data_IF_070860346386
#
_entry.id   IF_070860346386
#
_cell.length_a   1.000
_cell.length_b   1.000
_cell.length_c   1.000
_cell.angle_alpha   90.00
_cell.angle_beta   90.00
_cell.angle_gamma   90.00
#
_symmetry.space_group_name_H-M   'P 1'
#
loop_
_entity.id
_entity.type
_entity.pdbx_description
1 polymer ?
#
# COMPACT_ATOMS: atom_id res chain seq x y z
N UNK A 1 3.23 41.00 -6.71
CA UNK A 1 1.84 39.95 -7.50
C UNK A 1 2.05 38.33 -7.64
N UNK A 2 2.58 37.85 -6.34
CA UNK A 2 2.58 36.57 -6.36
C UNK A 2 0.51 36.19 -6.49
N UNK A 3 0.50 35.31 -7.49
CA UNK A 3 -0.57 35.10 -8.06
C UNK A 3 -1.08 33.92 -7.10
N UNK A 4 -2.16 34.03 -6.51
CA UNK A 4 -2.81 32.64 -5.48
C UNK A 4 -2.50 31.65 -5.97
N UNK A 5 -3.00 31.50 -7.32
CA UNK A 5 -1.90 29.86 -8.09
C UNK A 5 -0.48 29.39 -7.91
N UNK A 6 0.00 29.88 -7.46
CA UNK A 6 1.55 29.72 -6.88
C UNK A 6 1.14 29.00 -5.58
N UNK A 7 0.45 29.45 -4.51
CA UNK A 7 0.54 28.93 -3.29
C UNK A 7 -0.57 27.41 -3.59
N UNK A 8 -1.47 27.46 -4.58
CA UNK A 8 -1.90 25.86 -4.65
C UNK A 8 -1.41 25.13 -5.29
N UNK A 9 -0.35 25.87 -6.63
CA UNK A 9 0.01 24.71 -7.39
C UNK A 9 1.53 24.19 -5.78
N UNK A 10 2.44 25.27 -4.89
CA UNK A 10 3.03 24.23 -4.33
C UNK A 10 2.36 23.50 -3.14
N UNK A 11 1.05 23.88 -2.48
CA UNK A 11 0.71 23.01 -1.92
C UNK A 11 -0.09 21.52 -2.44
N UNK A 12 -0.32 21.39 -3.66
CA UNK A 12 -0.63 20.10 -4.53
C UNK A 12 0.91 19.62 -4.45
N UNK A 13 1.62 20.39 -4.94
CA UNK A 13 3.27 19.55 -5.20
C UNK A 13 3.62 18.98 -3.78
N UNK A 14 3.37 19.51 -3.00
CA UNK A 14 3.78 18.85 -1.77
C UNK A 14 2.67 17.65 -0.96
N UNK A 15 1.44 17.90 -1.16
CA UNK A 15 0.45 16.97 -1.07
C UNK A 15 0.93 15.53 -1.56
N UNK A 16 1.41 15.75 -3.28
CA UNK A 16 2.01 14.87 -4.24
C UNK A 16 3.09 14.03 -3.38
N UNK A 17 4.07 14.88 -2.99
CA UNK A 17 5.25 14.03 -2.50
C UNK A 17 4.71 13.42 -1.14
N UNK A 18 4.09 13.92 -0.24
CA UNK A 18 3.80 13.41 0.76
C UNK A 18 2.92 11.70 0.91
N UNK A 19 1.95 12.50 -0.01
CA UNK A 19 1.79 10.97 -0.40
C UNK A 19 2.38 9.28 -1.29
N UNK A 20 3.17 10.35 -2.42
CA UNK A 20 3.95 9.00 -2.18
C UNK A 20 5.20 8.88 -1.80
N UNK A 21 5.95 9.59 -0.77
CA UNK A 21 6.68 9.16 0.01
C UNK A 21 6.17 8.24 1.37
N UNK A 22 4.72 8.09 1.66
CA UNK A 22 3.60 7.12 2.35
C UNK A 22 3.44 6.07 1.84
N UNK A 23 3.22 6.36 0.44
CA UNK A 23 3.10 4.49 -0.29
C UNK A 23 4.53 4.02 -0.34
N UNK A 24 5.33 4.44 -0.57
CA UNK A 24 6.51 4.43 -0.91
C UNK A 24 6.95 3.49 0.64
N UNK A 25 6.85 3.67 1.70
CA UNK A 25 7.04 3.48 2.78
C UNK A 25 6.15 2.03 3.23
N UNK A 26 5.12 2.54 2.57
CA UNK A 26 4.02 0.95 2.28
C UNK A 26 4.34 -0.40 2.34
N UNK A 27 5.09 0.14 0.50
CA UNK A 27 5.45 -0.69 -0.16
C UNK A 27 6.89 -1.73 0.70
N UNK A 28 7.91 -0.59 0.80
CA UNK A 28 9.26 -0.80 1.72
C UNK A 28 8.54 -2.00 3.30
N UNK A 29 7.68 -2.02 3.83
CA UNK A 29 6.74 -2.37 5.18
C UNK A 29 6.51 -4.01 4.38
N UNK A 30 5.25 -3.77 3.10
CA UNK A 30 5.55 -5.22 2.39
C UNK A 30 6.36 -5.99 2.32
N UNK A 31 7.46 -5.75 1.47
CA UNK A 31 8.53 -6.33 1.15
C UNK A 31 9.27 -6.89 2.62
N UNK A 32 9.63 -5.66 3.48
CA UNK A 32 9.70 -6.71 4.92
C UNK A 32 8.74 -7.84 5.56
N UNK A 33 8.02 -7.81 5.32
CA UNK A 33 6.95 -8.77 5.91
C UNK A 33 7.43 -9.90 4.79
N UNK A 34 7.91 -9.96 3.23
CA UNK A 34 7.94 -11.00 2.28
C UNK A 34 9.30 -11.57 2.66
N UNK A 35 10.56 -10.95 2.99
CA UNK A 35 11.90 -11.18 3.69
C UNK A 35 11.65 -12.12 5.03
N UNK A 36 10.47 -11.45 5.98
CA UNK A 36 10.58 -12.24 6.91
C UNK A 36 10.62 -13.68 6.76
N UNK A 37 8.91 -13.94 6.12
CA UNK A 37 8.27 -15.51 5.39
C UNK A 37 9.39 -16.07 4.83
N UNK A 38 10.02 -15.54 3.73
CA UNK A 38 10.83 -16.51 3.17
C UNK A 38 11.73 -16.61 4.02
N UNK A 39 12.98 -16.20 4.99
CA UNK A 39 13.51 -16.84 5.89
C UNK A 39 12.82 -17.90 6.82
N UNK A 40 11.49 -17.44 7.17
CA UNK A 40 10.89 -18.61 7.76
C UNK A 40 10.74 -19.79 7.08
N UNK A 41 10.24 -20.09 5.28
CA UNK A 41 10.69 -21.08 4.75
C UNK A 41 11.36 -21.27 4.84
N UNK A 42 12.99 -20.86 4.63
CA UNK A 42 14.59 -21.37 4.69
C UNK A 42 14.76 -22.17 5.40
N UNK A 43 13.90 -21.64 6.81
CA UNK A 43 14.24 -22.39 8.10
C UNK A 43 14.12 -23.76 8.55
N UNK A 44 12.34 -23.96 7.76
CA UNK A 44 11.54 -24.85 7.60
C UNK A 44 12.19 -25.76 6.75
N UNK A 45 12.74 -25.26 5.56
CA UNK A 45 13.48 -26.72 4.49
C UNK A 45 14.52 -26.95 5.06
N UNK A 46 15.64 -26.14 6.52
CA UNK A 46 16.73 -26.74 6.59
C UNK A 46 16.43 -27.46 8.01
N UNK A 47 15.38 -27.24 8.62
CA UNK A 47 14.88 -28.22 9.44
C UNK A 47 14.62 -29.80 8.77
N UNK A 48 14.04 -29.72 7.97
CA UNK A 48 13.86 -30.90 7.01
C UNK A 48 15.09 -31.89 6.39
N UNK A 49 15.78 -30.75 5.48
CA UNK A 49 16.80 -31.59 5.74
C UNK A 49 17.79 -32.05 5.97
N UNK A 50 17.59 -31.90 7.63
CA UNK A 50 18.43 -32.48 9.25
C UNK A 50 17.12 -33.53 9.57
N UNK A 51 16.29 -34.08 8.87
CA UNK A 51 15.64 -34.99 8.87
C UNK A 51 14.22 -34.35 9.77
N UNK A 52 14.04 -33.08 10.31
CA UNK A 52 13.08 -32.78 10.88
C UNK A 52 11.07 -33.15 10.47
N UNK A 53 10.54 -33.38 10.93
CA UNK A 53 8.81 -33.13 9.90
C UNK A 53 8.66 -31.97 9.93
N UNK A 54 8.03 -32.02 8.59
CA UNK A 54 7.43 -30.18 8.03
C UNK A 54 5.96 -30.34 8.93
N UNK A 55 5.14 -29.77 9.51
CA UNK A 55 4.26 -29.43 9.95
C UNK A 55 3.61 -28.56 9.06
N UNK A 56 2.99 -29.33 8.20
CA UNK A 56 1.93 -28.41 7.13
C UNK A 56 0.91 -27.57 7.39
N UNK A 57 0.53 -27.58 8.71
CA UNK A 57 -0.18 -26.35 8.72
C UNK A 57 0.47 -25.02 9.13
N UNK A 58 1.58 -25.07 9.57
CA UNK A 58 2.86 -23.95 9.60
C UNK A 58 2.95 -23.60 8.30
N UNK A 59 3.71 -24.71 7.44
CA UNK A 59 4.35 -24.10 6.15
C UNK A 59 2.78 -23.48 5.24
N UNK A 60 1.30 -23.97 5.73
CA UNK A 60 0.12 -23.54 4.51
C UNK A 60 0.27 -22.49 5.26
N UNK A 61 0.13 -21.41 6.86
CA UNK A 61 0.34 -20.28 7.85
C UNK A 61 0.93 -19.31 6.82
N UNK A 62 2.63 -19.61 6.49
CA UNK A 62 3.68 -18.67 5.94
C UNK A 62 3.44 -18.71 4.36
N UNK A 63 2.63 -19.87 3.66
CA UNK A 63 2.15 -19.71 2.10
C UNK A 63 1.30 -18.16 2.19
N UNK A 64 0.09 -18.55 2.92
CA UNK A 64 -1.37 -17.53 3.47
C UNK A 64 -0.54 -16.10 3.62
N UNK A 65 -0.14 -15.91 4.92
CA UNK A 65 0.68 -15.12 4.61
C UNK A 65 1.63 -13.82 3.64
N UNK A 66 2.42 -14.82 3.13
CA UNK A 66 3.35 -14.08 1.80
C UNK A 66 2.29 -13.74 1.00
N UNK A 67 1.06 -14.47 0.39
CA UNK A 67 0.44 -13.94 -0.60
C UNK A 67 -0.59 -13.15 -0.33
N UNK A 68 -0.98 -13.03 1.22
CA UNK A 68 -1.60 -11.83 1.31
C UNK A 68 -0.97 -10.21 1.32
N UNK A 69 0.75 -10.63 1.25
CA UNK A 69 1.21 -9.30 1.20
C UNK A 69 1.48 -9.71 -0.07
N UNK A 70 1.37 -10.21 -0.89
CA UNK A 70 1.33 -9.92 -2.38
C UNK A 70 0.36 -9.49 -3.52
N UNK A 71 -0.72 -9.22 -2.39
CA UNK A 71 -2.29 -8.99 -2.80
C UNK A 71 -2.06 -7.49 -2.37
N UNK A 72 -1.52 -6.65 -1.33
CA UNK A 72 -1.91 -5.86 -0.89
C UNK A 72 -0.76 -5.27 -1.15
N UNK A 73 0.71 -5.92 -1.81
CA UNK A 73 1.20 -4.49 -2.82
C UNK A 73 0.42 -4.44 -3.63
N UNK A 74 -0.03 -5.45 -4.94
CA UNK A 74 -0.60 -4.97 -5.68
C UNK A 74 -1.41 -4.03 -5.88
N UNK A 75 -2.54 -4.36 -4.56
CA UNK A 75 -3.72 -2.66 -4.19
C UNK A 75 -2.97 -1.49 -3.94
N UNK A 76 -1.67 -1.49 -3.40
CA UNK A 76 -1.03 -0.15 -3.12
C UNK A 76 -0.56 0.38 -4.34
N UNK A 77 0.34 -0.42 -5.18
CA UNK A 77 0.66 -0.03 -6.65
C UNK A 77 -0.19 0.44 -7.31
N UNK A 78 -1.54 -0.08 -7.55
CA UNK A 78 -2.45 0.31 -8.20
C UNK A 78 -2.89 1.69 -7.94
N UNK A 79 -3.51 1.62 -6.86
CA UNK A 79 -3.27 3.28 -5.99
C UNK A 79 -2.50 4.21 -6.09
N UNK A 80 -1.17 3.87 -5.99
CA UNK A 80 -0.19 4.63 -6.55
C UNK A 80 -0.27 4.88 -7.73
N UNK A 81 -0.50 4.20 -8.65
CA UNK A 81 -0.24 4.39 -10.57
C UNK A 81 -1.70 5.59 -10.82
N UNK A 82 -2.84 4.79 -10.30
CA UNK A 82 -4.22 5.84 -10.13
C UNK A 82 -3.90 7.43 -9.41
N UNK A 83 -3.00 7.12 -8.55
CA UNK A 83 -2.27 8.88 -8.00
C UNK A 83 -1.65 9.69 -8.77
N UNK A 84 -0.91 8.63 -9.60
CA UNK A 84 0.11 9.68 -10.35
C UNK A 84 -0.03 9.36 -11.37
N UNK A 85 -1.25 9.13 -12.46
CA UNK A 85 -1.77 9.50 -13.48
C UNK A 85 -2.87 10.15 -13.05
N UNK A 86 -3.28 11.33 -12.17
CA UNK A 86 -4.07 12.34 -11.57
C UNK A 86 -3.37 13.39 -12.00
N UNK A 87 -2.71 13.65 -12.36
CA UNK A 87 -1.97 14.98 -13.05
C UNK A 87 -1.86 14.80 -14.30
N UNK A 88 -2.15 13.82 -14.90
CA UNK A 88 -1.79 14.05 -16.52
C UNK A 88 -3.03 14.79 -17.00
N UNK A 89 -4.19 15.00 -16.44
CA UNK A 89 -5.35 15.38 -17.08
C UNK A 89 -5.62 16.25 -16.08
N UNK A 90 -5.62 17.33 -16.17
CA UNK A 90 -6.54 18.84 -14.54
C UNK A 90 -8.08 18.68 -14.95
N UNK A 91 -8.44 18.03 -16.27
CA UNK A 91 -10.18 18.04 -15.95
C UNK A 91 -10.37 17.15 -16.72
N UNK A 92 -11.51 16.33 -15.99
CA UNK A 92 -11.87 14.95 -16.60
C UNK A 92 -13.25 14.67 -16.04
N UNK A 93 -14.02 13.75 -16.88
CA UNK A 93 -15.30 13.18 -15.96
C UNK A 93 -14.57 11.95 -15.07
N UNK A 94 -15.23 11.85 -13.72
CA UNK A 94 -14.43 11.14 -12.34
C UNK A 94 -15.74 10.67 -11.78
N UNK A 95 -15.99 9.03 -11.55
CA UNK A 95 -16.58 8.26 -10.58
C UNK A 95 -15.94 8.84 -9.22
N UNK A 96 -17.72 9.59 -8.83
CA UNK A 96 -16.83 10.30 -6.78
C UNK A 96 -16.81 9.20 -6.62
N UNK A 97 -17.30 8.36 -6.24
CA UNK A 97 -17.18 6.92 -5.47
C UNK A 97 -15.54 6.35 -5.38
N UNK A 98 -15.67 5.93 -6.60
CA UNK A 98 -14.39 5.73 -6.88
C UNK A 98 -13.13 6.43 -6.50
N UNK A 99 -13.38 7.64 -6.82
CA UNK A 99 -12.55 9.16 -6.47
C UNK A 99 -12.24 8.99 -4.53
N UNK A 100 -13.77 8.94 -4.58
CA UNK A 100 -13.29 8.85 -2.61
C UNK A 100 -12.32 7.59 -1.98
N UNK A 101 -13.06 6.14 -2.61
CA UNK A 101 -12.32 5.25 -2.29
C UNK A 101 -10.97 5.45 -2.28
N UNK A 102 -10.27 5.55 -4.05
CA UNK A 102 -8.76 6.33 -3.75
C UNK A 102 -8.13 7.02 -2.54
N UNK A 103 -8.87 8.37 -2.45
CA UNK A 103 -8.83 9.59 -1.63
C UNK A 103 -8.27 8.58 -0.13
N UNK A 104 -9.44 7.87 0.24
CA UNK A 104 -9.37 6.94 1.23
C UNK A 104 -7.84 5.70 1.63
N UNK A 105 -8.14 5.33 0.29
CA UNK A 105 -6.38 4.22 0.53
C UNK A 105 -5.36 5.11 0.76
N UNK A 106 -5.26 6.55 -0.16
CA UNK A 106 -4.04 7.45 0.17
C UNK A 106 -3.94 7.97 1.39
N UNK A 107 -5.00 7.99 2.18
CA UNK A 107 -5.29 8.56 3.60
C UNK A 107 -5.55 7.96 4.86
N UNK A 108 -4.87 6.55 4.25
CA UNK A 108 -5.65 5.08 4.80
C UNK A 108 -4.37 5.12 5.87
N UNK A 109 -2.66 5.22 5.59
CA UNK A 109 -2.10 4.88 6.70
C UNK A 109 -1.62 6.24 7.76
N UNK A 110 -1.52 7.59 6.81
CA UNK A 110 -1.97 8.12 8.06
C UNK A 110 -3.01 8.51 9.17
N UNK A 111 -4.52 7.82 8.38
CA UNK A 111 -5.47 7.81 9.57
C UNK A 111 -4.90 6.86 10.84
N UNK A 112 -4.42 5.93 10.06
CA UNK A 112 -3.90 4.52 10.99
C UNK A 112 -2.78 4.83 11.63
N UNK A 113 -1.79 5.75 11.95
CA UNK A 113 -0.89 6.08 12.57
C UNK A 113 -1.38 6.78 13.48
N UNK A 114 -3.12 7.57 13.52
CA UNK A 114 -3.24 8.14 14.49
C UNK A 114 -4.76 7.49 15.18
N UNK A 115 -4.99 6.16 14.97
CA UNK A 115 -5.57 5.34 15.13
C UNK A 115 -7.37 5.55 15.14
N UNK A 116 -7.48 6.31 13.45
CA UNK A 116 -8.63 6.44 12.70
C UNK A 116 -8.81 5.32 11.34
N UNK A 117 -9.54 5.05 11.29
CA UNK A 117 -10.48 4.12 10.27
C UNK A 117 -11.22 5.37 8.85
N UNK A 118 -11.13 5.01 7.82
CA UNK A 118 -11.84 5.69 7.11
C UNK A 118 -12.89 4.77 6.37
N UNK A 119 -13.99 5.26 6.06
CA UNK A 119 -15.13 4.54 5.45
C UNK A 119 -15.59 4.99 4.65
N UNK A 120 -15.65 4.57 3.23
CA UNK A 120 -16.28 5.54 2.56
C UNK A 120 -17.99 4.31 1.50
N UNK A 121 -18.91 4.89 2.10
CA UNK A 121 -20.68 4.70 1.74
C UNK A 121 -20.52 4.97 0.71
N UNK A 122 -20.86 4.00 -0.36
CA UNK A 122 -21.78 4.26 -1.88
C UNK A 122 -22.79 5.55 -1.19
N UNK A 123 -23.43 5.80 -2.57
CA UNK A 123 -24.14 6.85 -2.35
C UNK A 123 -25.54 5.67 -2.75
#
# INVERSE_FOLDING_TARGET
MHSEYDSLGESGLQFFGKVSASIAHEIKNVLAIINENAGLLEDLTFAAQKGAAIDPDRLNRVCLQFNKQILRADEILKNMSRFAHSVDRFEGQVDLHELAVLVSNLAGRPAAMRKLSIVVEPP
#
